data_IF_000735384239
#
_entry.id   IF_000735384239
#
_cell.length_a   1.000
_cell.length_b   1.000
_cell.length_c   1.000
_cell.angle_alpha   90.00
_cell.angle_beta   90.00
_cell.angle_gamma   90.00
#
_symmetry.space_group_name_H-M   'P 1'
#
loop_
_entity.id
_entity.type
_entity.pdbx_description
1 polymer ?
#
# COMPACT_ATOMS: atom_id res chain seq x y z
N UNK A 1 -22.84 -14.30 36.99
CA UNK A 1 -23.18 -12.87 36.34
C UNK A 1 -21.86 -13.12 36.25
N UNK A 2 -21.11 -13.80 34.76
CA UNK A 2 -20.36 -13.34 34.08
C UNK A 2 -20.41 -12.78 33.11
N UNK A 3 -19.63 -11.62 33.15
CA UNK A 3 -20.11 -10.67 31.60
C UNK A 3 -19.34 -10.71 30.66
N UNK A 4 -19.79 -10.97 29.14
CA UNK A 4 -19.85 -10.76 28.48
C UNK A 4 -18.63 -9.81 28.09
N UNK A 5 -17.42 -10.15 27.81
CA UNK A 5 -16.63 -9.13 26.91
C UNK A 5 -16.92 -9.12 25.45
N UNK A 6 -17.17 -7.91 25.45
CA UNK A 6 -17.15 -7.19 23.93
C UNK A 6 -15.79 -7.75 23.31
N UNK A 7 -15.69 -8.71 22.53
CA UNK A 7 -14.39 -8.94 21.74
C UNK A 7 -14.62 -7.49 20.71
N UNK A 8 -14.04 -6.65 21.03
CA UNK A 8 -13.64 -6.13 19.91
C UNK A 8 -13.01 -5.89 18.57
N UNK A 9 -13.15 -5.94 17.38
CA UNK A 9 -12.30 -6.34 16.37
C UNK A 9 -11.35 -4.77 16.15
N UNK A 10 -10.48 -5.13 15.99
CA UNK A 10 -9.48 -4.09 15.52
C UNK A 10 -9.00 -4.42 13.72
N UNK A 11 -9.27 -3.20 13.32
CA UNK A 11 -9.36 -2.90 12.10
C UNK A 11 -8.00 -2.11 11.51
N UNK A 12 -7.35 -2.60 10.70
CA UNK A 12 -5.90 -2.42 10.56
C UNK A 12 -6.07 -2.09 9.03
N UNK A 13 -5.79 -0.30 8.79
CA UNK A 13 -5.64 -0.04 7.13
C UNK A 13 -4.12 -0.71 7.12
N UNK A 14 -4.42 -1.47 5.38
CA UNK A 14 -3.01 -2.25 4.90
C UNK A 14 -2.65 -1.26 4.11
N UNK A 15 -3.29 -0.63 3.15
CA UNK A 15 -2.86 -0.05 1.98
C UNK A 15 -3.38 1.23 1.85
N UNK A 16 -2.71 1.89 1.32
CA UNK A 16 -3.49 3.71 0.97
C UNK A 16 -3.34 3.54 -0.98
N UNK A 17 -4.60 3.88 -1.21
CA UNK A 17 -4.33 4.02 -2.94
C UNK A 17 -4.11 5.13 -3.75
N UNK A 18 -3.33 5.44 -3.94
CA UNK A 18 -3.22 7.13 -4.76
C UNK A 18 -3.32 7.01 -6.67
N UNK A 19 -4.01 7.91 -6.43
CA UNK A 19 -4.72 8.31 -7.95
C UNK A 19 -3.58 9.41 -8.22
N UNK A 20 -2.95 8.56 -9.75
CA UNK A 20 -1.03 9.44 -10.19
C UNK A 20 -1.90 9.25 -11.88
N UNK A 21 -1.45 10.31 -12.37
CA UNK A 21 -1.41 10.84 -13.96
C UNK A 21 -0.21 10.11 -14.44
N UNK A 22 0.97 9.46 -13.93
CA UNK A 22 2.09 9.27 -14.70
C UNK A 22 2.54 8.14 -13.74
N UNK A 23 1.84 6.68 -14.02
CA UNK A 23 2.28 5.59 -13.27
C UNK A 23 3.59 5.13 -12.89
N UNK A 24 4.40 5.45 -13.95
CA UNK A 24 5.73 4.91 -14.00
C UNK A 24 6.79 6.03 -13.43
N UNK A 25 6.38 7.20 -13.49
CA UNK A 25 6.87 8.43 -12.65
C UNK A 25 6.12 8.24 -11.02
N UNK A 26 5.29 7.78 -11.17
CA UNK A 26 5.02 7.67 -9.37
C UNK A 26 5.81 6.85 -8.64
N UNK A 27 5.72 5.81 -9.25
CA UNK A 27 6.45 4.29 -8.48
C UNK A 27 8.02 4.80 -8.28
N UNK A 28 8.66 5.45 -9.54
CA UNK A 28 9.93 6.02 -9.24
C UNK A 28 9.97 6.95 -8.13
N UNK A 29 9.01 8.15 -8.53
CA UNK A 29 9.09 8.70 -6.83
C UNK A 29 9.15 8.12 -5.53
N UNK A 30 7.93 7.59 -5.45
CA UNK A 30 8.01 7.21 -4.49
C UNK A 30 8.69 6.15 -3.69
N UNK A 31 9.25 5.02 -4.67
CA UNK A 31 10.03 4.02 -4.31
C UNK A 31 11.34 4.66 -3.74
N UNK A 32 11.89 5.93 -4.47
CA UNK A 32 13.05 6.84 -4.05
C UNK A 32 12.84 7.27 -2.87
N UNK A 33 11.36 7.99 -2.60
CA UNK A 33 11.35 8.72 -1.32
C UNK A 33 11.31 8.04 -0.07
N UNK A 34 10.97 6.96 -0.73
CA UNK A 34 9.88 5.95 0.76
C UNK A 34 10.79 4.61 0.72
N UNK A 35 11.83 4.21 0.05
CA UNK A 35 13.07 3.16 0.81
C UNK A 35 11.52 1.71 0.04
N UNK A 36 10.95 2.13 -1.04
CA UNK A 36 9.70 1.20 -1.59
C UNK A 36 10.31 0.25 -3.23
N UNK A 37 9.62 -1.04 -2.98
CA UNK A 37 9.81 -1.45 -4.38
C UNK A 37 8.59 -1.85 -5.12
N UNK A 38 8.51 -2.24 -6.36
CA UNK A 38 7.31 -2.37 -7.29
C UNK A 38 7.34 -4.02 -6.83
N UNK A 39 5.51 -4.13 -6.53
CA UNK A 39 5.19 -5.96 -6.53
C UNK A 39 5.24 -6.26 -7.86
N UNK A 40 5.93 -6.66 -8.63
CA UNK A 40 6.17 -6.45 -9.80
C UNK A 40 5.13 -7.84 -10.32
N UNK A 41 4.30 -8.88 -9.83
CA UNK A 41 3.45 -9.71 -9.90
C UNK A 41 1.71 -9.21 -9.79
N UNK A 42 1.75 -8.39 -9.68
CA UNK A 42 0.15 -7.59 -9.30
C UNK A 42 0.39 -6.11 -10.42
N UNK A 43 1.69 -5.99 -10.82
CA UNK A 43 1.85 -4.75 -12.07
C UNK A 43 1.06 -4.77 -13.32
N UNK A 44 0.21 -3.96 -13.50
CA UNK A 44 -0.20 -3.44 -15.00
C UNK A 44 -0.34 -2.52 -15.63
N UNK A 45 -0.25 -2.26 -16.45
CA UNK A 45 0.08 -0.60 -17.44
C UNK A 45 -1.40 0.64 -16.96
N UNK A 46 -1.83 0.30 -15.49
CA UNK A 46 -2.91 0.71 -14.88
C UNK A 46 -2.53 1.24 -13.56
N UNK A 47 -1.97 0.16 -12.88
CA UNK A 47 -1.73 0.19 -11.16
C UNK A 47 -0.45 -0.60 -11.08
N UNK A 48 -0.24 -0.23 -9.66
CA UNK A 48 1.32 -0.77 -9.27
C UNK A 48 0.94 -0.74 -7.87
N UNK A 49 1.31 -1.95 -6.75
CA UNK A 49 1.65 -2.06 -5.79
C UNK A 49 2.91 -1.62 -5.29
N UNK A 50 3.38 -0.95 -4.26
CA UNK A 50 4.90 -0.90 -3.57
C UNK A 50 4.93 -1.36 -2.00
N UNK A 51 5.73 -2.22 -1.91
CA UNK A 51 6.40 -2.77 -0.79
C UNK A 51 7.39 -2.29 -0.25
N UNK A 52 7.74 -2.20 1.02
CA UNK A 52 8.54 -1.63 2.03
C UNK A 52 10.12 -2.71 1.36
N UNK A 53 11.06 -1.82 1.09
CA UNK A 53 12.19 -3.11 0.69
C UNK A 53 12.74 -3.75 2.07
N UNK A 54 12.35 -3.11 3.21
CA UNK A 54 12.53 -4.10 4.28
C UNK A 54 12.24 -3.24 5.41
N UNK A 55 11.60 -4.09 6.96
CA UNK A 55 10.87 -3.89 8.02
C UNK A 55 9.47 -3.22 7.71
N UNK A 56 8.22 -3.30 8.69
CA UNK A 56 7.24 -2.38 8.81
C UNK A 56 7.56 -1.01 7.55
N UNK A 57 6.18 -0.99 7.05
CA UNK A 57 6.14 0.32 6.35
C UNK A 57 4.97 0.93 5.82
N UNK A 58 4.27 2.27 5.26
CA UNK A 58 2.90 2.17 4.51
C UNK A 58 2.66 1.50 3.09
N UNK A 59 2.27 0.63 3.13
CA UNK A 59 1.87 0.08 2.14
C UNK A 59 0.99 1.30 0.73
N UNK A 60 1.57 1.20 -0.18
CA UNK A 60 1.27 2.24 -1.05
C UNK A 60 0.53 1.42 -2.47
N UNK A 61 -0.40 1.38 -3.05
CA UNK A 61 -1.14 1.45 -4.18
C UNK A 61 -1.18 2.45 -5.24
N UNK A 62 -0.80 2.40 -6.30
CA UNK A 62 -0.93 3.61 -7.07
C UNK A 62 -1.17 2.98 -8.32
N UNK A 63 -2.78 4.07 -8.47
CA UNK A 63 -3.90 3.87 -9.46
C UNK A 63 -3.95 4.74 -10.59
N UNK A 64 -3.28 4.28 -12.24
CA UNK A 64 -3.47 5.42 -13.05
C UNK A 64 -4.85 5.22 -13.58
N UNK A 65 -5.79 6.12 -13.23
CA UNK A 65 -7.16 6.70 -13.52
C UNK A 65 -7.24 7.05 -15.29
#
# INVERSE_FOLDING_TARGET
MAGAGVGGWVVVVQSVVLGVADLDRAVRFWSALLHLRPREEDRTARWCALDPVSGEGPLVDLDHA
#
